data_IF_080572657031
#
_entry.id   IF_080572657031
#
_cell.length_a   1.000
_cell.length_b   1.000
_cell.length_c   1.000
_cell.angle_alpha   90.00
_cell.angle_beta   90.00
_cell.angle_gamma   90.00
#
_symmetry.space_group_name_H-M   'P 1'
#
loop_
_entity.id
_entity.type
_entity.pdbx_description
1 polymer ?
#
# COMPACT_ATOMS: atom_id res chain seq x y z
N UNK A 1 32.93 -8.62 -10.93
CA UNK A 1 32.24 -8.21 -9.24
C UNK A 1 31.36 -9.29 -9.08
N UNK A 2 30.50 -9.57 -9.88
CA UNK A 2 29.23 -10.75 -9.72
C UNK A 2 30.02 -12.12 -9.31
N UNK A 3 31.13 -12.80 -9.40
CA UNK A 3 31.57 -13.87 -9.59
C UNK A 3 32.53 -14.06 -8.37
N UNK A 4 33.05 -13.44 -7.82
CA UNK A 4 33.76 -13.22 -6.01
C UNK A 4 32.85 -13.28 -5.04
N UNK A 5 31.64 -12.82 -4.92
CA UNK A 5 30.96 -13.67 -3.38
C UNK A 5 30.25 -14.60 -4.13
N UNK A 6 30.09 -15.64 -4.96
CA UNK A 6 29.51 -16.59 -4.88
C UNK A 6 31.13 -17.85 -4.23
N UNK A 7 31.99 -16.77 -4.09
CA UNK A 7 32.81 -18.06 -3.04
C UNK A 7 33.25 -18.17 -1.49
N UNK A 8 32.08 -17.51 -1.10
CA UNK A 8 31.96 -17.13 0.61
C UNK A 8 31.39 -18.08 1.17
N UNK A 9 30.24 -18.49 0.59
CA UNK A 9 29.46 -19.63 1.35
C UNK A 9 29.55 -21.01 1.06
N UNK A 10 30.35 -21.59 0.24
CA UNK A 10 30.29 -23.06 0.19
C UNK A 10 29.62 -24.00 -0.61
N UNK A 11 28.96 -24.69 -0.16
CA UNK A 11 27.82 -25.58 -0.89
C UNK A 11 26.49 -25.36 -0.15
N UNK A 12 26.31 -24.49 1.11
CA UNK A 12 25.13 -23.96 1.37
C UNK A 12 23.99 -23.67 0.46
N UNK A 13 22.83 -23.99 0.46
CA UNK A 13 21.87 -23.58 -0.47
C UNK A 13 20.91 -22.19 -0.18
N UNK A 14 20.62 -21.76 -0.90
CA UNK A 14 20.01 -20.51 -0.49
C UNK A 14 18.62 -20.09 -0.19
N UNK A 15 18.13 -19.76 0.72
CA UNK A 15 16.99 -19.46 1.09
C UNK A 15 16.20 -18.98 0.01
N UNK A 16 15.19 -19.38 0.20
CA UNK A 16 14.16 -18.97 -0.95
C UNK A 16 12.98 -18.49 -0.54
N UNK A 17 12.97 -16.97 -1.11
CA UNK A 17 11.66 -15.92 -0.65
C UNK A 17 10.92 -16.07 -2.14
N UNK A 18 9.32 -16.44 -2.25
CA UNK A 18 8.91 -15.87 -2.87
C UNK A 18 8.31 -14.44 -3.14
N UNK A 19 7.91 -14.03 -4.91
CA UNK A 19 7.10 -13.06 -4.82
C UNK A 19 6.03 -13.19 -6.05
N UNK A 20 5.05 -12.88 -5.06
CA UNK A 20 3.67 -13.09 -5.84
C UNK A 20 3.58 -11.89 -6.37
N UNK A 21 3.32 -11.86 -7.80
CA UNK A 21 3.17 -10.42 -8.46
C UNK A 21 1.55 -10.74 -9.13
N UNK A 22 0.53 -9.72 -8.29
CA UNK A 22 -0.42 -10.40 -9.01
C UNK A 22 -1.02 -9.22 -9.93
N UNK A 23 -0.45 -8.12 -10.08
CA UNK A 23 -0.88 -7.18 -10.44
C UNK A 23 0.28 -6.30 -11.09
N UNK A 24 0.76 -6.69 -12.44
CA UNK A 24 2.19 -6.96 -13.11
C UNK A 24 2.16 -5.21 -13.70
N UNK A 25 2.63 -4.36 -13.38
CA UNK A 25 2.32 -2.86 -13.76
C UNK A 25 3.41 -1.62 -14.44
N UNK A 26 3.99 -3.04 -15.06
CA UNK A 26 5.20 -2.83 -15.92
C UNK A 26 6.34 -2.74 -15.73
N UNK A 27 7.81 -2.53 -16.64
CA UNK A 27 8.91 -3.37 -16.52
C UNK A 27 9.70 -1.78 -15.46
N UNK A 28 9.37 -0.52 -15.60
CA UNK A 28 9.62 0.42 -14.37
C UNK A 28 9.74 -0.31 -13.00
N UNK A 29 8.18 -0.12 -12.79
CA UNK A 29 7.88 -0.72 -10.83
C UNK A 29 8.23 -2.02 -10.62
N UNK A 30 8.13 -2.85 -11.91
CA UNK A 30 8.47 -3.87 -11.51
C UNK A 30 9.97 -4.26 -11.32
N UNK A 31 10.74 -4.09 -12.15
CA UNK A 31 12.28 -3.51 -11.56
C UNK A 31 12.65 -3.19 -10.36
N UNK A 32 11.97 -2.00 -10.11
CA UNK A 32 12.39 -1.04 -8.86
C UNK A 32 12.03 -2.16 -7.41
N UNK A 33 11.03 -2.54 -7.51
CA UNK A 33 10.44 -3.90 -7.01
C UNK A 33 11.80 -4.67 -6.42
N UNK A 34 11.67 -5.76 -7.45
CA UNK A 34 13.15 -6.66 -7.63
C UNK A 34 14.23 -6.39 -7.00
N UNK A 35 14.56 -4.90 -7.78
CA UNK A 35 16.00 -4.23 -7.30
C UNK A 35 15.98 -4.36 -5.75
N UNK A 36 15.24 -3.14 -5.42
CA UNK A 36 14.80 -3.40 -3.83
C UNK A 36 14.67 -4.54 -3.23
N UNK A 37 14.24 -5.17 -3.18
CA UNK A 37 14.24 -6.63 -2.06
C UNK A 37 15.52 -7.41 -2.60
N UNK A 38 16.07 -7.03 -3.63
CA UNK A 38 17.03 -7.98 -3.75
C UNK A 38 18.49 -6.94 -2.70
N UNK A 39 18.48 -5.54 -3.04
CA UNK A 39 19.58 -5.17 -2.30
C UNK A 39 19.30 -5.36 -1.02
N UNK A 40 18.41 -4.96 -0.32
CA UNK A 40 18.16 -5.08 1.36
C UNK A 40 18.38 -6.75 1.66
N UNK A 41 18.04 -7.49 0.69
CA UNK A 41 18.26 -8.99 1.21
C UNK A 41 19.86 -9.12 1.20
N UNK A 42 20.60 -8.77 0.26
CA UNK A 42 21.69 -8.68 -0.29
C UNK A 42 22.58 -8.03 1.23
N UNK A 43 22.14 -7.24 1.17
CA UNK A 43 22.34 -6.31 2.49
C UNK A 43 22.34 -6.70 3.99
N UNK A 44 21.50 -7.12 4.02
CA UNK A 44 21.16 -8.38 5.52
C UNK A 44 22.56 -9.51 5.29
N UNK A 45 22.35 -10.21 4.15
CA UNK A 45 23.41 -11.31 4.39
C UNK A 45 24.66 -10.48 4.60
N UNK A 46 25.27 -9.65 4.07
CA UNK A 46 26.17 -8.47 3.70
C UNK A 46 26.66 -8.47 5.36
N UNK A 47 25.46 -7.91 6.23
CA UNK A 47 25.63 -7.74 7.40
C UNK A 47 25.88 -8.98 8.95
N UNK A 48 25.97 -10.27 7.98
CA UNK A 48 25.35 -11.05 9.23
C UNK A 48 23.96 -11.61 9.61
N UNK A 49 22.91 -10.81 9.22
CA UNK A 49 21.53 -11.13 9.74
C UNK A 49 20.80 -12.14 9.13
N UNK A 50 21.45 -12.53 7.82
CA UNK A 50 21.37 -13.96 7.44
C UNK A 50 22.17 -14.71 6.87
N UNK A 51 22.22 -15.70 7.71
CA UNK A 51 23.70 -16.86 7.12
C UNK A 51 24.08 -17.25 6.19
N UNK A 52 22.87 -17.36 4.61
CA UNK A 52 23.78 -17.21 3.65
C UNK A 52 22.87 -16.89 2.63
N UNK A 53 22.94 -17.01 1.21
CA UNK A 53 22.66 -16.07 -0.11
C UNK A 53 20.85 -16.07 0.37
N UNK A 54 19.94 -15.11 -0.36
CA UNK A 54 19.02 -15.36 -0.39
C UNK A 54 18.35 -15.64 -2.34
N UNK A 55 17.77 -16.80 -2.50
CA UNK A 55 16.97 -16.74 -4.00
C UNK A 55 15.72 -16.34 -4.06
N UNK A 56 15.32 -15.04 -4.51
CA UNK A 56 14.17 -14.67 -5.17
C UNK A 56 13.62 -15.62 -6.24
N UNK A 57 12.26 -16.03 -5.98
CA UNK A 57 11.30 -16.91 -6.63
C UNK A 57 10.33 -16.22 -7.11
N UNK A 58 10.13 -15.64 -8.25
CA UNK A 58 8.56 -14.99 -8.76
C UNK A 58 7.82 -15.59 -9.57
N UNK A 59 6.43 -15.09 -9.56
CA UNK A 59 5.73 -15.81 -10.17
C UNK A 59 4.70 -14.14 -10.36
N UNK A 60 4.56 -14.12 -12.10
CA UNK A 60 3.44 -13.20 -12.20
C UNK A 60 2.39 -13.71 -13.13
N UNK A 61 1.22 -13.31 -12.10
CA UNK A 61 -0.48 -14.23 -12.49
C UNK A 61 -1.13 -12.54 -12.99
N UNK A 62 -2.06 -12.70 -13.40
CA UNK A 62 -3.42 -11.77 -13.72
C UNK A 62 -3.93 -11.98 -12.65
N UNK A 63 -4.13 -11.31 -12.03
CA UNK A 63 -5.17 -11.60 -10.51
C UNK A 63 -6.70 -10.40 -10.97
N UNK A 64 -8.06 -10.39 -9.89
CA UNK A 64 -8.43 -9.56 -10.09
C UNK A 64 -8.22 -8.15 -10.42
N UNK A 65 -8.85 -7.28 -11.09
CA UNK A 65 -9.70 -7.44 -11.37
C UNK A 65 -10.25 -7.80 -13.00
N UNK A 66 -8.51 -8.10 -13.57
CA UNK A 66 -8.22 -7.89 -15.25
C UNK A 66 -8.28 -9.77 -15.56
N UNK A 67 -7.96 -10.29 -14.40
CA UNK A 67 -8.04 -12.07 -14.42
C UNK A 67 -8.94 -12.78 -13.22
N UNK A 68 -8.38 -13.80 -12.39
CA UNK A 68 -8.85 -14.66 -11.72
C UNK A 68 -8.00 -15.04 -10.30
N UNK A 69 -8.74 -14.68 -9.13
CA UNK A 69 -8.09 -15.16 -7.97
C UNK A 69 -7.61 -16.55 -7.96
N UNK A 70 -8.03 -17.18 -8.66
CA UNK A 70 -7.71 -18.76 -8.87
C UNK A 70 -6.45 -19.14 -9.79
N UNK A 71 -5.97 -17.67 -10.29
CA UNK A 71 -4.14 -17.99 -10.70
C UNK A 71 -3.59 -17.88 -9.63
N UNK A 72 -3.94 -16.62 -8.79
CA UNK A 72 -2.81 -15.63 -7.51
C UNK A 72 -3.02 -17.16 -7.01
N UNK A 73 -3.93 -17.89 -6.72
CA UNK A 73 -4.04 -19.01 -5.42
C UNK A 73 -3.31 -20.45 -6.10
N UNK A 74 -3.23 -20.54 -7.19
CA UNK A 74 -2.47 -21.17 -7.99
C UNK A 74 -0.77 -20.97 -7.76
N UNK A 75 -0.22 -19.91 -8.45
CA UNK A 75 0.67 -19.48 -8.26
C UNK A 75 1.55 -19.41 -6.89
N UNK A 76 0.52 -18.91 -5.41
CA UNK A 76 0.59 -19.35 -4.27
C UNK A 76 1.52 -20.61 -3.72
N UNK A 77 0.33 -21.73 -4.60
CA UNK A 77 0.92 -23.45 -4.22
C UNK A 77 1.92 -23.44 -4.53
N UNK A 78 2.28 -23.10 -6.06
CA UNK A 78 3.81 -23.14 -6.64
C UNK A 78 4.96 -22.34 -6.20
N UNK A 79 5.15 -21.28 -5.46
CA UNK A 79 5.77 -20.79 -4.41
C UNK A 79 6.22 -22.04 -3.35
N UNK A 80 5.33 -22.23 -2.45
CA UNK A 80 5.33 -23.40 -1.69
C UNK A 80 5.91 -24.62 -1.90
N UNK A 81 5.35 -25.07 -2.99
CA UNK A 81 6.13 -26.52 -3.36
C UNK A 81 7.85 -26.34 -3.76
N UNK A 82 8.01 -24.60 -4.55
CA UNK A 82 9.37 -24.62 -4.76
C UNK A 82 10.34 -24.49 -3.58
N UNK A 83 9.48 -24.62 -2.30
CA UNK A 83 10.01 -24.36 -0.56
C UNK A 83 10.40 -22.83 -0.53
N UNK A 84 10.06 -22.16 -1.01
CA UNK A 84 9.78 -20.40 -0.35
C UNK A 84 9.73 -20.58 1.39
N UNK A 85 10.38 -19.98 2.03
CA UNK A 85 10.01 -19.67 3.21
C UNK A 85 9.50 -18.60 3.57
N UNK A 86 9.35 -17.44 3.18
CA UNK A 86 8.26 -16.88 3.23
C UNK A 86 8.17 -16.29 1.83
N UNK A 87 6.69 -15.40 1.92
CA UNK A 87 6.14 -14.86 0.44
C UNK A 87 5.73 -13.41 0.04
N UNK A 88 6.13 -12.78 -0.50
CA UNK A 88 5.73 -11.20 -0.57
C UNK A 88 4.33 -11.34 -1.70
N UNK A 89 3.76 -10.70 -1.03
CA UNK A 89 2.14 -10.28 -2.10
C UNK A 89 0.98 -11.54 -2.04
N UNK A 90 0.31 -11.53 -2.38
CA UNK A 90 -0.40 -11.03 -3.68
C UNK A 90 -0.52 -9.50 -2.91
N UNK A 91 -0.10 -8.20 -4.35
CA UNK A 91 -0.94 -6.60 -3.63
C UNK A 91 -2.29 -6.36 -3.23
N UNK A 92 -3.43 -7.20 -4.71
CA UNK A 92 -4.40 -6.26 -4.77
C UNK A 92 -5.66 -7.36 -3.69
N UNK A 93 -6.62 -6.59 -3.05
CA UNK A 93 -7.55 -7.09 -1.97
C UNK A 93 -8.28 -7.95 -2.15
N UNK A 94 -8.70 -7.67 -3.97
CA UNK A 94 -9.79 -8.74 -4.08
C UNK A 94 -9.15 -10.30 -4.16
N UNK A 95 -8.10 -10.12 -4.37
CA UNK A 95 -7.32 -11.65 -4.64
C UNK A 95 -6.85 -11.77 -3.04
N UNK A 96 -6.09 -11.14 -2.52
CA UNK A 96 -5.69 -11.64 -1.24
C UNK A 96 -7.11 -12.11 0.09
N UNK A 97 -7.92 -11.16 0.12
CA UNK A 97 -9.51 -11.83 1.19
C UNK A 97 -9.70 -13.13 1.08
N UNK A 98 -9.56 -13.54 -0.46
CA UNK A 98 -9.83 -15.18 -0.60
C UNK A 98 -8.90 -15.53 -0.35
N UNK A 99 -7.71 -15.48 -0.99
CA UNK A 99 -6.40 -16.00 -0.73
C UNK A 99 -5.88 -16.88 1.20
N UNK A 100 -6.49 -15.73 1.80
CA UNK A 100 -6.15 -15.56 3.08
C UNK A 100 -7.19 -17.25 3.51
N UNK A 101 -7.84 -17.76 3.18
CA UNK A 101 -8.80 -19.00 4.12
C UNK A 101 -7.77 -19.65 3.37
N UNK A 102 -7.36 -19.63 2.19
CA UNK A 102 -6.22 -20.57 1.62
C UNK A 102 -5.03 -20.93 2.03
N UNK A 103 -4.48 -19.99 2.27
CA UNK A 103 -3.31 -19.99 3.20
C UNK A 103 -3.22 -20.43 4.69
N UNK A 104 -4.50 -19.92 5.18
CA UNK A 104 -4.60 -20.30 6.86
C UNK A 104 -4.44 -21.57 7.02
N UNK A 105 -5.05 -22.43 5.99
CA UNK A 105 -5.32 -24.31 5.79
C UNK A 105 -4.03 -24.78 5.00
N UNK A 106 -3.96 -24.39 4.18
CA UNK A 106 -2.54 -25.59 2.92
C UNK A 106 -1.09 -24.86 3.55
N UNK A 107 -0.68 -23.96 3.97
CA UNK A 107 0.79 -23.78 4.31
C UNK A 107 1.32 -23.19 5.65
N UNK A 108 2.35 -24.03 5.73
CA UNK A 108 3.07 -23.34 6.87
C UNK A 108 4.36 -22.41 6.57
N UNK A 109 3.66 -21.62 5.47
CA UNK A 109 4.38 -20.58 4.78
C UNK A 109 3.62 -19.07 4.94
N UNK A 110 4.76 -17.93 5.70
CA UNK A 110 3.66 -16.81 6.22
C UNK A 110 4.26 -16.04 4.85
N UNK A 111 2.89 -14.92 4.73
CA UNK A 111 2.99 -14.14 3.40
C UNK A 111 2.93 -12.57 3.93
N UNK A 112 3.74 -11.77 3.40
CA UNK A 112 3.12 -10.42 3.78
C UNK A 112 2.52 -9.73 2.41
N UNK A 113 1.65 -9.36 2.80
CA UNK A 113 0.57 -8.72 1.47
C UNK A 113 0.48 -6.76 1.76
N UNK A 114 0.65 -6.70 0.04
CA UNK A 114 -0.18 -4.74 0.13
C UNK A 114 -1.70 -4.40 0.22
N UNK A 115 -2.53 -5.89 0.34
CA UNK A 115 -3.87 -5.56 1.09
C UNK A 115 -4.11 -4.53 2.28
N UNK A 116 -4.91 -3.54 2.13
CA UNK A 116 -5.81 -2.70 2.98
C UNK A 116 -6.53 -3.29 3.66
N UNK A 117 -7.46 -4.42 3.37
CA UNK A 117 -8.13 -4.90 3.64
C UNK A 117 -7.97 -6.04 5.28
N UNK A 118 -8.99 -5.45 6.54
CA UNK A 118 -8.47 -6.31 7.18
C UNK A 118 -9.27 -7.54 7.29
N UNK A 119 -10.21 -8.01 6.18
CA UNK A 119 -10.56 -9.27 5.97
C UNK A 119 -9.38 -10.02 5.50
N UNK A 120 -8.35 -9.21 5.09
CA UNK A 120 -7.03 -10.51 4.44
C UNK A 120 -5.71 -10.59 5.61
N UNK A 121 -6.39 -10.49 6.63
CA UNK A 121 -5.15 -10.89 7.93
C UNK A 121 -5.33 -12.23 8.36
N UNK A 122 -4.79 -12.70 8.31
CA UNK A 122 -4.67 -13.99 9.25
C UNK A 122 -4.00 -14.64 10.05
N UNK A 123 -3.37 -15.90 10.43
CA UNK A 123 -2.62 -16.77 11.19
C UNK A 123 -1.11 -16.36 10.50
N UNK A 124 -1.24 -16.71 8.65
CA UNK A 124 0.08 -16.58 8.28
C UNK A 124 -0.53 -15.81 7.32
N UNK A 125 -1.12 -14.55 7.92
CA UNK A 125 -1.50 -13.65 6.62
C UNK A 125 -0.98 -12.46 7.65
N UNK A 126 0.29 -11.64 7.20
CA UNK A 126 0.79 -10.35 7.54
C UNK A 126 0.81 -8.88 6.25
N UNK A 127 0.44 -8.07 6.97
CA UNK A 127 0.54 -6.97 5.58
C UNK A 127 1.49 -5.64 6.03
N UNK A 128 2.06 -5.11 5.40
CA UNK A 128 2.80 -4.05 5.33
C UNK A 128 2.02 -3.30 3.68
N UNK A 129 0.81 -2.70 4.62
CA UNK A 129 -0.24 -2.44 3.00
C UNK A 129 0.15 -0.72 2.46
N UNK A 130 -0.03 -0.88 1.07
CA UNK A 130 -0.40 1.14 0.88
C UNK A 130 -0.80 1.36 1.37
N UNK A 131 -2.28 1.20 1.84
CA UNK A 131 -3.17 1.93 1.99
C UNK A 131 -3.97 1.24 2.95
N UNK A 132 -4.98 1.41 3.92
CA UNK A 132 -6.17 0.65 4.79
C UNK A 132 -7.17 1.14 4.82
N UNK A 133 -8.22 0.54 4.27
CA UNK A 133 -9.37 0.14 4.38
C UNK A 133 -10.10 1.04 5.67
N UNK A 134 -9.79 0.82 6.97
CA UNK A 134 -10.28 1.32 7.93
C UNK A 134 -9.08 2.92 8.31
N UNK A 135 -7.99 2.91 8.07
CA UNK A 135 -7.52 4.19 8.37
C UNK A 135 -7.11 5.22 7.17
N UNK A 136 -7.39 5.05 6.18
CA UNK A 136 -7.42 6.04 5.23
C UNK A 136 -8.87 6.76 5.68
N UNK A 137 -9.90 6.28 5.72
CA UNK A 137 -11.08 7.23 5.82
C UNK A 137 -10.75 8.24 6.83
N UNK A 138 -9.64 8.01 7.72
CA UNK A 138 -10.02 8.87 9.52
C UNK A 138 -8.92 10.06 8.58
N UNK A 139 -7.44 9.17 7.94
CA UNK A 139 -7.07 10.72 7.36
C UNK A 139 -7.23 11.10 6.25
N UNK A 140 -8.04 10.95 5.18
CA UNK A 140 -8.94 11.81 4.54
C UNK A 140 -10.22 12.82 5.72
N UNK A 141 -10.88 11.87 6.39
CA UNK A 141 -11.60 12.85 7.21
C UNK A 141 -11.08 13.85 8.06
N UNK A 142 -9.40 14.13 8.03
CA UNK A 142 -9.20 15.04 9.01
C UNK A 142 -8.58 15.95 8.16
N UNK A 143 -8.27 16.00 6.94
CA UNK A 143 -7.97 16.78 5.49
C UNK A 143 -8.81 17.12 5.34
N UNK A 144 -10.25 17.14 5.28
CA UNK A 144 -11.48 17.48 4.58
C UNK A 144 -11.66 18.67 5.81
N UNK A 145 -12.02 17.86 7.51
CA UNK A 145 -12.04 19.36 8.23
C UNK A 145 -11.21 20.57 7.80
N UNK A 146 -10.40 20.11 7.79
CA UNK A 146 -8.88 20.78 7.56
C UNK A 146 -8.91 21.94 6.48
N UNK A 147 -9.35 21.31 5.57
CA UNK A 147 -9.76 22.18 4.53
C UNK A 147 -11.07 22.82 4.48
N UNK A 148 -11.89 22.62 5.72
CA UNK A 148 -13.02 23.42 5.68
C UNK A 148 -14.12 22.64 5.08
N UNK A 149 -13.79 21.85 4.88
CA UNK A 149 -15.17 21.39 3.66
C UNK A 149 -16.57 20.65 5.38
N UNK A 150 -17.57 20.14 5.15
CA UNK A 150 -18.69 19.49 6.41
C UNK A 150 -19.27 18.73 5.44
N UNK A 151 -19.74 19.08 3.99
CA UNK A 151 -20.66 18.29 2.92
C UNK A 151 -19.76 17.46 1.86
N UNK A 152 -19.79 16.40 2.45
CA UNK A 152 -19.27 15.05 1.57
C UNK A 152 -20.29 14.45 0.90
N UNK A 153 -19.69 14.46 -0.69
CA UNK A 153 -20.19 13.30 -1.66
C UNK A 153 -19.34 12.27 -1.58
N UNK A 154 -19.77 11.09 -1.89
CA UNK A 154 -18.59 9.94 -2.40
C UNK A 154 -18.65 9.54 -3.35
N UNK A 155 -17.93 9.00 -4.30
CA UNK A 155 -17.87 8.54 -5.34
C UNK A 155 -17.59 7.16 -5.29
N UNK A 156 -17.82 5.94 -5.08
CA UNK A 156 -17.76 4.00 -4.37
C UNK A 156 -17.54 3.72 -5.59
N UNK A 157 -16.08 2.83 -5.95
CA UNK A 157 -15.95 2.09 -6.87
C UNK A 157 -17.10 0.97 -6.85
N UNK A 158 -17.35 0.34 -7.68
CA UNK A 158 -18.34 -1.13 -7.81
C UNK A 158 -17.30 -2.25 -7.30
N UNK A 159 -16.79 -2.56 -6.53
CA UNK A 159 -15.82 -3.75 -6.13
C UNK A 159 -15.92 -3.70 -4.54
N UNK A 160 -15.30 -5.08 -4.28
CA UNK A 160 -15.17 -5.57 -2.72
C UNK A 160 -14.68 -4.29 -1.58
N UNK A 161 -13.41 -3.50 -2.34
CA UNK A 161 -12.85 -2.34 -1.87
C UNK A 161 -13.29 -1.40 -1.70
N UNK A 162 -14.15 -0.94 -3.05
CA UNK A 162 -14.83 0.27 -2.39
C UNK A 162 -15.86 0.01 -1.69
N UNK A 163 -16.88 -0.96 -1.86
CA UNK A 163 -17.47 -1.36 -0.41
C UNK A 163 -17.05 -1.33 0.75
N UNK A 164 -15.56 -2.08 1.33
CA UNK A 164 -14.95 -1.78 2.53
C UNK A 164 -14.69 -0.27 2.84
N UNK A 165 -14.40 0.49 2.10
CA UNK A 165 -14.15 1.83 1.92
C UNK A 165 -14.90 2.81 2.27
N UNK A 166 -16.21 2.57 1.88
CA UNK A 166 -17.47 2.84 2.50
C UNK A 166 -17.93 2.72 3.34
N UNK A 167 -17.78 1.55 3.77
CA UNK A 167 -18.57 1.37 5.23
C UNK A 167 -17.28 1.82 6.92
N UNK A 168 -16.18 1.96 6.31
CA UNK A 168 -14.58 2.86 7.26
C UNK A 168 -15.24 4.53 7.27
N UNK A 169 -15.64 4.70 5.57
CA UNK A 169 -16.07 6.27 5.53
C UNK A 169 -17.46 6.53 6.46
N UNK A 170 -18.30 6.03 6.54
CA UNK A 170 -19.13 6.61 7.05
C UNK A 170 -19.15 6.56 8.63
N UNK A 171 -18.43 5.75 9.08
CA UNK A 171 -18.27 5.99 10.77
C UNK A 171 -16.89 7.17 10.88
N UNK A 172 -15.91 7.19 9.96
CA UNK A 172 -14.96 7.70 9.95
C UNK A 172 -15.59 9.37 9.78
N UNK A 173 -16.22 9.88 9.15
CA UNK A 173 -16.67 11.20 8.67
C UNK A 173 -17.69 11.48 9.60
N UNK A 174 -18.64 10.48 10.29
CA UNK A 174 -19.54 11.11 10.89
C UNK A 174 -18.86 11.29 12.57
N UNK A 175 -17.91 10.70 13.26
CA UNK A 175 -17.02 10.93 14.30
C UNK A 175 -16.53 12.19 13.89
N UNK A 176 -15.97 12.37 12.85
CA UNK A 176 -15.40 13.83 12.55
C UNK A 176 -16.10 15.29 12.45
N UNK A 177 -17.73 14.84 12.47
CA UNK A 177 -18.05 15.74 11.97
C UNK A 177 -18.53 16.51 10.71
N UNK A 178 -18.81 15.60 9.97
CA UNK A 178 -18.58 15.49 8.38
C UNK A 178 -19.93 14.89 8.33
N UNK A 179 -20.77 15.57 7.23
CA UNK A 179 -21.91 14.99 6.66
C UNK A 179 -22.17 14.46 5.15
N UNK A 180 -21.75 13.01 5.28
CA UNK A 180 -22.36 12.33 3.76
C UNK A 180 -23.77 12.56 3.36
N UNK A 181 -23.53 13.20 2.18
CA UNK A 181 -24.95 14.06 1.35
C UNK A 181 -25.31 12.78 0.47
N UNK A 182 -24.11 12.67 -0.24
CA UNK A 182 -24.21 11.09 -1.55
C UNK A 182 -23.57 10.25 -1.26
N UNK A 183 -23.95 9.38 -2.11
CA UNK A 183 -22.60 8.05 -2.42
C UNK A 183 -23.42 7.78 -3.19
N UNK A 184 -22.75 7.50 -4.49
CA UNK A 184 -23.13 7.05 -5.77
C UNK A 184 -21.93 6.04 -5.97
N UNK A 185 -22.61 4.86 -6.61
CA UNK A 185 -21.59 3.52 -7.16
C UNK A 185 -21.12 3.88 -8.57
N UNK A 186 -19.86 4.01 -8.75
CA UNK A 186 -19.59 4.17 -10.08
C UNK A 186 -18.48 2.89 -10.34
N UNK A 187 -18.34 2.21 -11.78
CA UNK A 187 -17.65 1.17 -12.53
C UNK A 187 -16.10 1.28 -12.37
N UNK A 188 -15.88 0.36 -12.02
CA UNK A 188 -14.59 0.10 -11.74
C UNK A 188 -13.22 -0.36 -13.01
N UNK A 189 -13.99 0.47 -13.98
CA UNK A 189 -13.53 0.40 -15.54
C UNK A 189 -13.66 1.93 -16.15
N UNK A 190 -12.69 2.14 -17.12
CA UNK A 190 -13.21 3.21 -18.20
C UNK A 190 -14.40 3.11 -18.85
N UNK A 191 -15.47 3.87 -18.11
CA UNK A 191 -16.90 4.44 -18.83
C UNK A 191 -17.63 5.62 -18.50
N UNK A 192 -18.55 5.70 -19.06
CA UNK A 192 -19.14 7.43 -18.97
C UNK A 192 -19.80 7.42 -17.66
N UNK A 193 -19.27 8.60 -16.74
CA UNK A 193 -19.98 8.73 -15.28
C UNK A 193 -20.83 9.82 -15.52
N UNK A 194 -21.20 10.16 -16.24
CA UNK A 194 -22.50 11.69 -16.39
C UNK A 194 -23.21 11.73 -15.82
N UNK A 195 -24.24 10.20 -15.52
CA UNK A 195 -24.95 10.41 -14.12
C UNK A 195 -24.83 9.95 -13.41
N UNK A 196 -23.16 9.72 -12.98
CA UNK A 196 -22.94 9.60 -11.25
C UNK A 196 -22.59 11.16 -11.12
N UNK A 197 -22.02 11.87 -11.84
CA UNK A 197 -21.69 13.22 -11.50
C UNK A 197 -22.61 13.93 -11.25
N UNK A 198 -23.66 13.63 -12.49
CA UNK A 198 -24.96 14.56 -11.75
C UNK A 198 -25.73 14.38 -10.77
N UNK A 199 -25.53 13.49 -10.43
CA UNK A 199 -26.13 12.72 -8.84
C UNK A 199 -25.04 13.34 -7.68
N UNK A 200 -24.50 13.79 -7.68
CA UNK A 200 -23.14 14.07 -7.30
C UNK A 200 -23.33 15.32 -6.97
N UNK A 201 -23.43 16.36 -8.02
CA UNK A 201 -23.98 17.66 -8.12
C UNK A 201 -25.18 18.05 -7.23
N UNK A 202 -25.91 17.28 -7.81
CA UNK A 202 -27.59 17.63 -7.15
C UNK A 202 -27.46 17.18 -5.60
N UNK A 203 -26.78 16.84 -4.91
CA UNK A 203 -26.39 16.74 -3.67
C UNK A 203 -25.76 17.81 -3.23
N UNK A 204 -25.37 18.54 -4.11
CA UNK A 204 -24.71 19.91 -3.49
C UNK A 204 -23.65 19.40 -2.59
N UNK A 205 -22.11 18.96 -2.40
CA UNK A 205 -21.52 18.70 -1.29
C UNK A 205 -20.11 20.00 -1.38
N UNK A 206 -19.98 20.21 -0.70
CA UNK A 206 -18.41 21.02 -0.21
C UNK A 206 -17.70 20.14 -1.08
N UNK A 207 -16.99 18.91 -0.73
CA UNK A 207 -15.80 18.30 -1.46
C UNK A 207 -16.34 16.63 -2.30
N UNK A 208 -15.98 16.49 -2.96
CA UNK A 208 -16.17 14.78 -3.71
C UNK A 208 -14.95 13.95 -3.19
N UNK A 209 -15.58 12.60 -2.97
CA UNK A 209 -14.32 11.99 -2.43
C UNK A 209 -14.56 10.44 -2.79
N UNK A 210 -13.49 9.94 -3.98
CA UNK A 210 -13.24 9.12 -4.77
C UNK A 210 -13.15 7.69 -3.46
N UNK A 211 -13.36 6.64 -3.45
CA UNK A 211 -13.21 5.74 -2.44
C UNK A 211 -13.13 3.94 -3.39
N UNK A 212 -11.63 3.75 -3.38
CA UNK A 212 -11.33 2.15 -4.39
C UNK A 212 -10.13 2.09 -4.75
N UNK A 213 -9.97 1.60 -5.64
CA UNK A 213 -9.05 1.00 -6.34
C UNK A 213 -8.25 2.29 -7.23
N UNK A 214 -8.61 2.98 -7.88
CA UNK A 214 -8.52 3.74 -8.75
C UNK A 214 -9.21 3.83 -9.74
N UNK A 215 -9.14 2.84 -10.76
CA UNK A 215 -9.44 2.25 -12.04
C UNK A 215 -10.99 3.61 -12.31
N UNK A 216 -12.20 3.29 -10.93
CA UNK A 216 -12.96 4.09 -11.42
C UNK A 216 -12.69 5.99 -11.11
N UNK A 217 -11.58 6.08 -11.29
CA UNK A 217 -11.33 7.75 -11.81
C UNK A 217 -10.89 7.90 -13.11
N UNK A 218 -10.94 6.94 -13.87
CA UNK A 218 -11.17 6.70 -15.27
C UNK A 218 -12.29 7.65 -15.38
N UNK A 219 -12.13 8.53 -17.01
CA UNK A 219 -13.32 8.98 -17.18
C UNK A 219 -13.97 10.73 -15.94
N UNK A 220 -13.52 10.29 -14.53
CA UNK A 220 -14.48 11.01 -13.68
C UNK A 220 -14.37 12.55 -14.16
N UNK A 221 -13.18 12.84 -13.96
CA UNK A 221 -12.52 14.50 -14.36
C UNK A 221 -12.87 14.99 -15.78
N UNK A 222 -13.13 13.83 -17.01
CA UNK A 222 -13.82 14.61 -18.27
C UNK A 222 -15.59 14.73 -17.50
N UNK A 223 -15.88 13.59 -17.15
CA UNK A 223 -17.37 14.35 -16.36
C UNK A 223 -17.86 15.24 -15.61
N UNK A 224 -16.57 15.44 -15.00
CA UNK A 224 -17.03 16.96 -14.16
C UNK A 224 -16.69 17.67 -14.93
N UNK A 225 -16.20 17.92 -15.77
CA UNK A 225 -15.93 18.94 -17.05
C UNK A 225 -16.93 19.25 -17.96
N UNK A 226 -17.12 17.74 -18.56
CA UNK A 226 -18.49 18.20 -19.05
C UNK A 226 -19.62 18.88 -18.54
N UNK A 227 -19.91 18.82 -17.30
CA UNK A 227 -20.91 18.89 -16.11
C UNK A 227 -20.43 20.65 -15.74
N UNK A 228 -19.48 21.17 -16.33
CA UNK A 228 -18.71 22.50 -15.64
C UNK A 228 -18.97 22.53 -14.22
N UNK A 229 -18.51 21.64 -13.59
CA UNK A 229 -18.41 21.44 -11.50
C UNK A 229 -16.78 21.05 -11.51
N UNK A 230 -16.33 22.24 -11.08
CA UNK A 230 -15.12 22.00 -10.85
C UNK A 230 -15.06 21.69 -8.97
N UNK A 231 -15.61 20.60 -8.03
CA UNK A 231 -15.63 20.51 -6.64
C UNK A 231 -14.27 20.30 -6.04
N UNK A 232 -13.60 20.50 -5.09
CA UNK A 232 -12.37 20.32 -4.06
C UNK A 232 -12.70 18.38 -4.82
N UNK A 233 -11.58 17.45 -4.55
CA UNK A 233 -11.93 16.37 -5.24
C UNK A 233 -10.34 15.90 -4.35
N UNK A 234 -11.11 14.35 -3.66
CA UNK A 234 -10.02 13.66 -2.64
C UNK A 234 -10.11 12.40 -3.00
N UNK A 235 -9.20 11.49 -3.02
CA UNK A 235 -9.23 10.07 -2.61
C UNK A 235 -7.77 9.86 -1.85
N UNK A 236 -8.06 8.12 -1.95
CA UNK A 236 -7.51 7.11 -1.03
C UNK A 236 -6.24 7.13 -1.58
N UNK A 237 -5.28 5.98 -1.01
CA UNK A 237 -4.12 5.61 -1.93
C UNK A 237 -4.61 5.41 -3.44
N UNK A 238 -5.29 5.20 -4.00
CA UNK A 238 -5.47 5.52 -5.04
C UNK A 238 -4.97 6.19 -6.30
N UNK A 239 -4.34 7.34 -4.92
CA UNK A 239 -3.46 8.73 -5.46
C UNK A 239 -2.11 8.21 -6.40
N UNK A 240 -1.70 6.93 -5.27
CA UNK A 240 -0.27 6.20 -6.06
C UNK A 240 -0.37 5.89 -7.36
N UNK A 241 -1.43 5.65 -7.95
CA UNK A 241 -1.72 5.55 -9.56
C UNK A 241 -0.99 6.19 -10.28
N UNK A 242 -0.97 7.50 -9.83
CA UNK A 242 -0.56 9.00 -10.49
C UNK A 242 1.50 8.37 -10.80
N UNK A 243 1.69 7.69 -9.97
CA UNK A 243 2.95 7.43 -9.72
C UNK A 243 3.82 6.43 -11.21
N UNK A 244 2.62 5.85 -11.28
CA UNK A 244 2.81 4.53 -12.43
C UNK A 244 3.24 4.96 -13.83
N UNK A 245 2.28 6.33 -14.13
CA UNK A 245 2.63 6.70 -15.41
C UNK A 245 1.78 8.27 -15.55
N UNK A 246 2.57 8.64 -17.07
CA UNK A 246 1.58 9.96 -17.12
C UNK A 246 0.17 9.95 -17.19
N UNK A 247 -0.21 9.27 -17.85
CA UNK A 247 -1.98 9.24 -18.28
C UNK A 247 -2.51 8.87 -16.37
N UNK A 248 -2.05 7.67 -15.66
CA UNK A 248 -2.52 8.02 -14.91
C UNK A 248 -2.46 9.37 -13.73
N UNK A 249 -1.51 10.16 -13.84
CA UNK A 249 -0.93 11.52 -13.72
C UNK A 249 -2.58 12.14 -14.30
N UNK A 250 -2.53 12.54 -15.41
CA UNK A 250 -3.50 12.92 -15.58
C UNK A 250 -4.65 13.03 -15.53
N UNK A 251 -5.28 11.55 -15.31
CA UNK A 251 -6.59 11.54 -14.50
C UNK A 251 -6.55 11.54 -13.04
N UNK A 252 -5.77 12.43 -12.03
CA UNK A 252 -5.52 12.35 -10.72
C UNK A 252 -5.29 14.23 -10.95
N UNK A 253 -5.59 14.46 -11.69
CA UNK A 253 -5.41 16.31 -12.27
C UNK A 253 -6.14 16.95 -11.55
N UNK A 254 -5.51 17.36 -10.28
CA UNK A 254 -6.14 18.25 -9.00
C UNK A 254 -7.00 17.64 -8.02
N UNK A 255 -6.74 16.24 -7.93
CA UNK A 255 -7.03 15.54 -7.09
C UNK A 255 -6.25 15.55 -5.60
N UNK A 256 -6.75 15.25 -4.43
CA UNK A 256 -5.77 14.97 -3.10
C UNK A 256 -6.08 14.02 -2.61
N UNK A 257 -4.81 13.32 -2.62
CA UNK A 257 -4.98 11.78 -2.16
C UNK A 257 -4.05 11.76 -1.19
N UNK A 258 -3.50 10.16 -0.82
CA UNK A 258 -2.90 9.85 -0.02
C UNK A 258 -1.55 8.99 -0.47
N UNK A 259 -0.63 8.88 0.28
CA UNK A 259 0.47 8.24 -0.21
C UNK A 259 0.97 7.71 0.65
N UNK A 260 2.42 6.91 0.62
CA UNK A 260 3.00 6.51 1.50
C UNK A 260 4.32 6.72 0.93
N UNK A 261 4.55 7.90 0.84
CA UNK A 261 6.19 8.52 0.17
C UNK A 261 6.31 9.96 0.77
N UNK A 262 7.08 10.17 1.38
CA UNK A 262 6.95 11.17 2.08
C UNK A 262 8.77 11.73 2.06
N UNK A 263 9.32 13.00 1.31
CA UNK A 263 10.74 13.40 1.06
C UNK A 263 11.72 13.57 2.51
N UNK A 264 10.61 13.87 3.17
CA UNK A 264 11.40 14.34 5.05
C UNK A 264 11.60 13.02 5.42
N UNK A 265 11.35 11.60 5.24
CA UNK A 265 11.38 10.10 5.69
C UNK A 265 13.23 10.14 5.70
N UNK A 266 14.02 10.54 6.63
CA UNK A 266 15.25 10.37 6.39
C UNK A 266 15.73 8.60 6.38
N UNK A 267 15.14 7.91 6.67
CA UNK A 267 15.51 6.27 6.21
C UNK A 267 14.96 6.01 5.30
N UNK A 268 14.07 6.63 4.25
CA UNK A 268 13.31 6.09 2.84
C UNK A 268 14.69 7.03 2.45
N UNK A 269 14.91 8.55 2.76
CA UNK A 269 15.83 9.09 1.87
C UNK A 269 17.26 8.46 1.77
N UNK A 270 17.93 7.56 2.65
CA UNK A 270 18.95 7.38 2.74
C UNK A 270 19.32 5.57 2.07
N UNK A 271 17.92 5.04 2.16
CA UNK A 271 17.91 3.77 1.32
C UNK A 271 18.14 4.17 -0.22
N UNK A 272 17.20 5.09 -0.63
CA UNK A 272 16.99 5.99 -2.18
C UNK A 272 18.32 6.65 -2.57
N UNK A 273 19.14 6.67 -1.78
CA UNK A 273 20.51 7.14 -2.11
C UNK A 273 21.75 5.68 -2.28
N UNK A 274 21.35 4.92 -1.19
CA UNK A 274 22.32 3.61 -1.62
C UNK A 274 21.41 2.75 -2.61
N UNK A 275 20.73 3.07 -2.86
CA UNK A 275 19.99 2.41 -4.46
C UNK A 275 20.38 3.15 -5.46
N UNK A 276 20.26 4.48 -6.02
CA UNK A 276 20.87 4.96 -6.53
C UNK A 276 22.21 4.99 -6.83
N UNK A 277 23.04 4.45 -5.72
CA UNK A 277 24.61 4.37 -5.99
C UNK A 277 24.88 2.96 -6.23
N UNK A 278 23.86 2.31 -6.05
CA UNK A 278 23.43 0.38 -7.04
C UNK A 278 23.55 0.45 -8.09
N UNK A 279 22.26 1.19 -8.69
CA UNK A 279 21.82 0.86 -9.59
C UNK A 279 21.69 1.94 -10.81
N UNK A 280 22.18 3.36 -10.23
CA UNK A 280 22.22 4.79 -11.37
C UNK A 280 21.42 5.58 -11.62
N UNK A 281 20.21 4.81 -10.68
CA UNK A 281 18.60 5.69 -11.14
C UNK A 281 17.95 5.57 -9.19
N UNK A 282 17.43 6.84 -9.26
CA UNK A 282 16.69 7.02 -8.29
C UNK A 282 14.79 7.15 -7.83
N UNK A 283 14.33 6.66 -7.81
CA UNK A 283 13.32 6.27 -7.50
C UNK A 283 12.54 7.42 -6.31
N UNK A 284 11.46 7.98 -6.73
CA UNK A 284 10.76 9.29 -6.38
C UNK A 284 9.63 8.75 -5.68
N UNK A 285 9.48 7.40 -5.32
CA UNK A 285 7.40 7.01 -5.07
C UNK A 285 7.28 6.19 -4.28
N UNK A 286 6.37 5.41 -4.05
CA UNK A 286 5.84 4.93 -2.21
C UNK A 286 6.83 3.16 -2.71
N UNK A 287 6.82 2.81 -4.02
CA UNK A 287 6.82 1.13 -4.29
C UNK A 287 8.27 0.61 -3.51
N UNK A 288 9.58 1.46 -4.14
CA UNK A 288 10.28 1.27 -3.32
C UNK A 288 11.27 1.06 -1.66
N UNK A 289 10.35 2.12 -1.40
CA UNK A 289 10.38 2.35 -0.02
C UNK A 289 9.58 1.36 0.78
N UNK A 290 8.23 1.19 0.57
CA UNK A 290 7.75 0.36 0.75
C UNK A 290 8.43 -1.86 0.62
N UNK A 291 8.56 -1.66 -0.69
CA UNK A 291 9.27 -2.95 -0.89
C UNK A 291 10.76 -3.24 -0.01
N UNK A 292 11.35 -1.70 0.63
CA UNK A 292 12.63 -1.79 1.85
C UNK A 292 11.99 -2.48 2.88
N UNK A 293 11.09 -2.08 3.13
CA UNK A 293 10.39 -2.17 4.44
C UNK A 293 9.22 -3.78 4.37
N UNK A 294 9.45 -4.16 3.48
CA UNK A 294 8.95 -5.54 3.10
C UNK A 294 10.00 -6.91 3.60
N UNK A 295 10.81 -6.48 2.86
CA UNK A 295 12.22 -6.87 2.53
C UNK A 295 12.86 -6.70 4.09
N UNK A 296 12.99 -5.87 4.23
CA UNK A 296 13.57 -5.81 6.31
C UNK A 296 13.07 -6.52 7.01
N UNK A 297 11.52 -6.58 6.67
CA UNK A 297 10.90 -7.47 7.58
C UNK A 297 11.27 -8.93 7.51
N UNK A 298 11.23 -9.35 5.85
CA UNK A 298 11.28 -10.29 5.96
C UNK A 298 13.47 -11.05 6.02
N UNK A 299 14.17 -9.76 6.39
CA UNK A 299 15.66 -10.35 6.53
C UNK A 299 15.39 -10.53 8.22
N UNK A 300 14.47 -9.90 8.63
CA UNK A 300 14.56 -10.22 10.12
C UNK A 300 13.76 -11.74 10.34
N UNK A 301 13.16 -11.61 9.99
CA UNK A 301 12.05 -12.94 9.87
C UNK A 301 13.25 -14.35 9.14
N UNK A 302 14.04 -14.07 8.54
CA UNK A 302 14.62 -15.34 7.85
C UNK A 302 15.82 -15.25 9.22
N UNK A 303 16.74 -14.15 9.15
CA UNK A 303 17.47 -13.98 10.22
C UNK A 303 17.28 -14.52 11.45
N UNK A 304 16.11 -14.21 11.91
CA UNK A 304 15.47 -14.65 13.35
C UNK A 304 15.16 -15.94 13.76
N UNK A 305 14.90 -16.59 12.42
CA UNK A 305 13.94 -18.07 12.85
C UNK A 305 15.03 -19.39 13.38
N UNK A 306 14.27 -19.93 13.96
CA UNK A 306 14.63 -21.34 14.74
C UNK A 306 13.53 -22.10 15.26
N UNK A 307 13.26 -22.94 14.62
CA UNK A 307 14.35 -24.18 13.53
C UNK A 307 13.95 -23.29 12.04
N UNK A 308 14.60 -23.19 11.27
CA UNK A 308 14.82 -22.85 9.85
C UNK A 308 13.49 -22.69 8.84
N UNK A 309 12.32 -22.70 8.91
CA UNK A 309 10.94 -23.20 8.65
C UNK A 309 10.09 -22.01 8.11
N UNK A 310 9.33 -22.00 7.69
CA UNK A 310 8.36 -21.11 7.30
C UNK A 310 7.40 -20.44 8.76
N UNK A 311 7.16 -21.47 9.89
CA UNK A 311 6.38 -21.62 11.06
C UNK A 311 7.71 -20.66 11.51
N UNK A 312 8.97 -20.91 11.49
CA UNK A 312 10.15 -20.13 12.65
C UNK A 312 10.35 -18.90 11.62
N UNK A 313 9.83 -18.54 10.83
CA UNK A 313 10.00 -17.22 10.19
C UNK A 313 9.33 -16.57 10.54
N UNK A 314 7.63 -17.47 10.45
CA UNK A 314 6.62 -16.62 11.09
C UNK A 314 6.69 -15.84 12.21
N UNK A 315 7.17 -17.14 13.18
CA UNK A 315 7.71 -16.79 14.83
C UNK A 315 8.41 -15.60 15.16
N UNK A 316 9.32 -15.52 14.26
CA UNK A 316 11.07 -14.33 14.44
C UNK A 316 10.09 -13.19 13.69
N UNK A 317 9.22 -13.01 12.34
CA UNK A 317 8.58 -11.69 12.30
C UNK A 317 7.71 -11.02 13.68
N UNK A 318 7.00 -12.21 14.21
CA UNK A 318 5.83 -11.70 15.24
C UNK A 318 6.71 -11.04 16.43
N UNK A 319 7.80 -11.19 16.41
CA UNK A 319 9.04 -10.59 17.49
C UNK A 319 9.17 -9.33 17.14
N UNK A 320 9.21 -9.00 16.07
CA UNK A 320 9.26 -8.09 15.23
C UNK A 320 8.75 -6.25 16.17
N UNK A 321 9.38 -5.89 17.24
CA UNK A 321 8.39 -5.01 18.20
C UNK A 321 8.88 -3.18 17.55
N UNK A 322 10.04 -2.74 16.87
CA UNK A 322 10.39 -1.63 16.44
C UNK A 322 11.28 -1.17 15.61
N UNK A 323 11.03 -1.12 14.48
CA UNK A 323 11.95 -1.22 13.26
C UNK A 323 11.56 0.42 12.34
N UNK A 324 12.77 1.19 12.39
CA UNK A 324 12.21 2.36 11.33
C UNK A 324 11.72 2.13 9.97
N UNK A 325 10.92 2.63 9.65
CA UNK A 325 10.39 2.93 8.12
C UNK A 325 11.20 3.59 7.22
N UNK A 326 10.88 2.87 6.07
CA UNK A 326 11.65 3.95 4.81
C UNK A 326 10.08 4.76 4.60
N UNK A 327 8.91 4.32 4.85
CA UNK A 327 7.81 4.51 4.12
C UNK A 327 7.27 5.71 4.99
N UNK A 328 5.72 6.23 4.41
CA UNK A 328 5.31 7.17 5.09
C UNK A 328 6.62 8.59 5.75
N UNK A 329 5.74 9.21 7.11
CA UNK A 329 6.14 10.39 7.78
C UNK A 329 7.32 10.41 8.74
N UNK A 330 8.56 11.09 8.86
CA UNK A 330 9.21 11.38 9.42
C UNK A 330 9.23 9.98 10.90
N UNK A 331 9.62 9.23 11.09
CA UNK A 331 9.08 8.85 12.43
C UNK A 331 8.07 7.51 12.35
N UNK A 332 7.54 7.45 11.41
CA UNK A 332 7.05 5.86 11.17
C UNK A 332 7.94 4.79 11.10
N UNK A 333 7.52 3.48 11.67
CA UNK A 333 8.00 2.31 12.68
C UNK A 333 6.88 1.29 12.39
N UNK A 334 7.46 0.30 11.97
CA UNK A 334 6.89 -1.36 12.04
C UNK A 334 7.21 -2.19 13.10
N UNK A 335 5.70 -2.72 13.24
CA UNK A 335 6.07 -3.78 14.27
C UNK A 335 4.95 -4.88 14.07
N UNK A 336 5.15 -5.92 14.22
CA UNK A 336 4.38 -7.34 14.77
C UNK A 336 4.05 -7.86 16.09
N UNK A 337 3.03 -8.77 15.83
CA UNK A 337 2.87 -9.69 17.14
C UNK A 337 2.02 -10.65 17.14
N UNK A 338 2.37 -11.45 17.77
CA UNK A 338 0.92 -12.76 17.68
C UNK A 338 -0.88 -12.48 16.98
N UNK A 339 -0.54 -11.20 17.78
CA UNK A 339 -2.00 -10.13 17.37
C UNK A 339 -2.33 -9.47 16.24
N UNK A 340 -1.33 -9.02 15.82
CA UNK A 340 -0.78 -7.76 15.42
C UNK A 340 -0.32 -7.99 13.73
N UNK A 341 -1.20 -8.15 12.83
CA UNK A 341 -0.80 -8.40 11.71
C UNK A 341 -0.35 -7.20 10.52
N UNK A 342 -1.20 -6.53 10.87
CA UNK A 342 -0.63 -5.04 9.81
C UNK A 342 0.72 -4.57 10.77
N UNK A 343 1.57 -4.11 9.94
CA UNK A 343 2.85 -3.69 10.10
C UNK A 343 3.18 -2.34 10.58
N UNK A 344 2.35 -1.27 10.06
CA UNK A 344 2.20 -0.17 10.46
C UNK A 344 2.02 0.31 12.32
N UNK A 345 2.83 1.16 12.41
CA UNK A 345 2.54 2.14 13.92
C UNK A 345 2.17 2.92 13.91
N UNK A 346 0.36 3.26 13.77
CA UNK A 346 -0.22 4.14 13.63
C UNK A 346 -0.47 4.58 12.29
N UNK A 347 -0.74 5.91 11.73
CA UNK A 347 -1.30 6.27 10.78
C UNK A 347 -0.58 6.91 9.70
N UNK A 348 0.81 7.26 10.87
CA UNK A 348 1.73 8.04 10.26
C UNK A 348 2.53 7.65 8.73
N UNK A 349 2.49 6.49 8.31
CA UNK A 349 2.66 6.09 6.83
C UNK A 349 1.85 6.41 6.16
N UNK A 350 0.89 7.53 6.40
CA UNK A 350 0.00 7.49 4.90
C UNK A 350 0.33 9.28 5.09
N UNK A 351 0.62 9.94 4.34
CA UNK A 351 1.29 11.33 3.43
C UNK A 351 -0.42 11.82 2.84
N UNK A 352 -0.81 13.25 3.11
CA UNK A 352 -1.89 14.18 2.05
C UNK A 352 -0.85 14.37 0.70
N UNK A 353 -1.05 14.02 -0.02
CA UNK A 353 -0.57 15.14 -1.36
C UNK A 353 -1.40 15.43 -2.42
N UNK A 354 -0.94 16.20 -3.17
CA UNK A 354 -2.21 16.90 -4.61
C UNK A 354 -0.78 16.39 -5.61
N UNK A 355 -2.00 16.03 -6.92
CA UNK A 355 -1.44 16.25 -8.25
C UNK A 355 -2.22 18.09 -8.55
N UNK A 356 -0.85 18.39 -9.31
CA UNK A 356 -0.99 19.65 -10.02
C UNK A 356 -2.40 19.75 -11.11
N UNK A 357 -3.14 20.85 -11.12
CA UNK A 357 -4.19 20.93 -12.14
C UNK A 357 -3.63 20.77 -13.64
N UNK A 358 -2.70 20.69 -13.56
CA UNK A 358 -2.01 20.89 -15.16
C UNK A 358 -0.91 19.73 -15.33
N UNK A 359 -1.24 18.62 -14.48
CA UNK A 359 -0.91 17.31 -14.01
C UNK A 359 0.79 17.40 -14.26
N UNK A 360 1.39 18.49 -14.39
CA UNK A 360 3.07 18.36 -14.20
C UNK A 360 3.69 17.71 -13.29
N UNK A 361 3.11 17.22 -12.00
CA UNK A 361 3.87 17.04 -10.46
C UNK A 361 2.30 16.68 -10.00
N UNK A 362 3.14 16.12 -8.19
CA UNK A 362 2.81 15.93 -7.31
C UNK A 362 3.14 16.78 -6.03
N UNK A 363 2.33 17.26 -4.92
CA UNK A 363 2.91 17.89 -4.17
C UNK A 363 2.42 17.74 -3.06
N UNK A 364 3.48 18.05 -2.03
CA UNK A 364 2.53 17.46 -0.14
C UNK A 364 2.01 18.21 -0.18
N UNK A 365 0.32 17.32 0.16
CA UNK A 365 -0.49 18.31 0.90
C UNK A 365 -0.51 18.74 2.16
N UNK A 366 -0.21 19.67 2.73
CA UNK A 366 0.11 20.37 4.53
C UNK A 366 -1.16 19.83 5.48
N UNK A 367 -1.86 18.83 5.83
CA UNK A 367 -2.94 18.40 6.39
C UNK A 367 -3.05 20.15 7.04
N UNK A 368 -3.83 20.84 7.46
CA UNK A 368 -3.73 22.12 8.78
C UNK A 368 -3.58 21.15 9.71
N UNK A 369 -2.54 21.48 10.46
CA UNK A 369 -2.22 21.61 12.03
C UNK A 369 -3.18 21.09 12.62
N UNK A 370 -3.41 19.69 13.03
CA UNK A 370 -4.54 19.68 14.35
C UNK A 370 -4.26 20.64 15.40
N UNK A 371 -4.51 21.50 15.75
CA UNK A 371 -3.93 22.23 16.90
C UNK A 371 -5.50 21.45 17.85
N UNK A 372 -4.95 20.49 18.41
CA UNK A 372 -5.90 19.81 19.45
C UNK A 372 -5.71 20.73 20.44
N UNK A 373 -6.03 21.79 20.57
CA UNK A 373 -6.03 22.71 22.01
C UNK A 373 -7.01 21.41 23.14
N UNK A 374 -6.22 21.63 23.98
CA UNK A 374 -6.53 20.71 25.15
C UNK A 374 -7.72 20.95 25.54
N UNK A 375 -8.95 20.75 25.48
CA UNK A 375 -10.26 21.34 25.84
C UNK A 375 -9.97 20.35 27.31
N UNK A 376 -10.17 21.27 28.71
CA UNK A 376 -10.49 21.10 30.02
C UNK A 376 -9.20 20.99 30.73
N UNK A 377 -8.97 21.83 31.31
CA UNK A 377 -8.69 22.26 32.55
C UNK A 377 -10.28 22.79 33.60
N UNK A 378 -10.22 21.64 33.87
CA UNK A 378 -11.62 22.34 34.67
C UNK A 378 -11.10 22.47 36.23
N UNK A 379 -11.25 23.85 36.41
CA UNK A 379 -11.00 24.32 37.94
C UNK A 379 -12.18 24.24 38.80
N UNK A 380 -11.62 23.22 39.71
CA UNK A 380 -12.17 22.73 41.34
C UNK A 380 -10.96 23.78 41.82
#
# INVERSE_FOLDING_TARGET
MADEQVRAFGSVAPLKVGLLNDYPTGAKTDNDTLDTIRMVLDEAVDAGLIDRPVELVQRDVIGLPNGTYKAVERAFDELVDEGCLVIFGPYVSDNAVPLRAHVDKTAEVPIIILSGSESALGEWCFALNNGSMPDEPRMLASVLVGDGHRRIAIAQESSLIGKEYLHYAERAYADAGLHLVATVAIPQVEADKGDAVAALLEANPDAIVHVGFGHGLWGLNDALAAANWDPPRYTTTAFEMAHINEEWMRHLAGWIGLDSYDERNVVGQAFLDRFAARYGRRPGYFMPCLCHDVATVIAHGLGGARPLTGAGVKDAMEDIKLIPSASGAPGTCLRFGRYIRQGWMGVDYLVARRVLPDASAHVFHAAPSTNISAVGGASV
#
